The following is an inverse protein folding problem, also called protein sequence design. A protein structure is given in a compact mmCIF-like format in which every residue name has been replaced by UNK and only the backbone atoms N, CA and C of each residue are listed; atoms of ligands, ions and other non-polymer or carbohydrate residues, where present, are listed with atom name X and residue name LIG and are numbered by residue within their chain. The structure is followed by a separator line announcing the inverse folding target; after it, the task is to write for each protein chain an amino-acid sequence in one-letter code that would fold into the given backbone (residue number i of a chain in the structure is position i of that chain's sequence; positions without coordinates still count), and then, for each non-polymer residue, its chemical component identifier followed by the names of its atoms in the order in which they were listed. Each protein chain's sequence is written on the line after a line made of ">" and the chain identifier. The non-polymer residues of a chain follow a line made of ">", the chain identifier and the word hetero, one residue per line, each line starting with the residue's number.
data_IF_836102042444
#
_entry.id   IF_836102042444
#
_cell.length_a   1.000
_cell.length_b   1.000
_cell.length_c   1.000
_cell.angle_alpha   90.00
_cell.angle_beta   90.00
_cell.angle_gamma   90.00
#
_symmetry.space_group_name_H-M   'P 1'
#
loop_
_entity.id
_entity.type
_entity.pdbx_description
1 polymer ?
#
# COMPACT_ATOMS: atom_id res chain seq x y z
N UNK A 1 -9.11 -33.02 43.35
CA UNK A 1 -8.15 -31.44 43.03
C UNK A 1 -8.53 -30.16 44.00
N UNK A 2 -7.89 -29.81 44.74
CA UNK A 2 -8.86 -28.61 46.02
C UNK A 2 -8.70 -27.72 45.44
N UNK A 3 -10.15 -27.09 45.00
CA UNK A 3 -10.25 -25.57 44.53
C UNK A 3 -9.47 -24.67 45.55
N UNK A 4 -10.03 -24.73 46.84
CA UNK A 4 -9.37 -24.09 47.97
C UNK A 4 -8.04 -23.77 47.76
N UNK A 5 -6.92 -24.74 47.37
CA UNK A 5 -5.49 -24.55 47.14
C UNK A 5 -5.15 -23.86 46.10
N UNK A 6 -5.80 -23.72 45.16
CA UNK A 6 -5.68 -23.01 43.98
C UNK A 6 -5.69 -21.79 44.18
N UNK A 7 -6.72 -20.93 44.81
CA UNK A 7 -6.78 -20.10 44.76
C UNK A 7 -5.95 -18.94 45.86
N UNK A 8 -5.60 -19.76 46.91
CA UNK A 8 -4.41 -19.41 47.74
C UNK A 8 -3.33 -19.57 46.73
N UNK A 9 -3.28 -20.22 45.83
CA UNK A 9 -1.54 -19.68 44.83
C UNK A 9 -1.54 -18.55 44.15
N UNK A 10 -2.62 -17.97 43.71
CA UNK A 10 -3.38 -17.07 42.57
C UNK A 10 -2.81 -15.83 43.43
N UNK A 11 -3.66 -15.98 44.85
CA UNK A 11 -3.46 -14.35 45.93
C UNK A 11 -2.16 -14.35 46.11
N UNK A 12 -1.41 -15.86 46.30
CA UNK A 12 0.65 -15.45 46.32
C UNK A 12 0.86 -14.76 45.66
N UNK A 13 0.78 -15.48 44.34
CA UNK A 13 1.26 -14.95 42.98
C UNK A 13 1.14 -13.28 42.47
N UNK A 14 -0.23 -12.60 42.55
CA UNK A 14 -0.50 -11.21 42.47
C UNK A 14 0.33 -10.56 43.57
N UNK A 15 0.71 -10.81 44.85
CA UNK A 15 1.08 -10.04 46.19
C UNK A 15 2.86 -10.03 45.77
N UNK A 16 3.03 -11.35 45.10
CA UNK A 16 4.48 -11.45 44.69
C UNK A 16 4.99 -10.26 43.42
N UNK A 17 3.94 -10.35 42.47
CA UNK A 17 4.05 -9.42 41.80
C UNK A 17 3.80 -7.71 41.77
N UNK A 18 2.89 -7.44 42.99
CA UNK A 18 2.48 -6.61 43.22
C UNK A 18 3.67 -5.76 44.44
N UNK A 19 4.20 -6.34 45.16
CA UNK A 19 5.43 -5.57 46.02
C UNK A 19 6.72 -5.65 45.25
N UNK A 20 6.88 -5.68 44.36
CA UNK A 20 8.73 -5.62 43.91
C UNK A 20 8.18 -3.80 42.58
N UNK A 21 7.64 -2.89 43.06
CA UNK A 21 6.85 -1.82 41.82
C UNK A 21 6.89 -0.55 42.91
N UNK A 22 7.85 -0.26 43.67
CA UNK A 22 8.26 0.69 44.75
C UNK A 22 9.82 1.35 44.29
N UNK A 23 9.60 1.39 42.80
CA UNK A 23 11.38 1.98 42.45
C UNK A 23 10.60 3.35 42.97
N UNK A 24 11.81 4.86 43.71
CA UNK A 24 11.40 5.70 43.90
C UNK A 24 12.24 6.06 43.04
N UNK A 25 11.55 6.92 41.93
CA UNK A 25 12.15 7.43 40.89
C UNK A 25 12.65 8.87 41.37
N UNK A 26 13.39 8.94 42.68
CA UNK A 26 14.32 10.59 42.34
C UNK A 26 14.58 11.10 40.97
N UNK A 27 13.66 11.92 40.19
CA UNK A 27 13.52 12.75 39.34
C UNK A 27 14.58 13.57 39.32
N UNK A 28 16.00 13.63 38.91
CA UNK A 28 16.82 14.67 39.47
C UNK A 28 16.81 15.51 37.74
N UNK A 29 15.60 16.29 37.62
CA UNK A 29 15.68 17.36 36.54
C UNK A 29 16.89 17.81 36.35
N UNK A 30 17.67 16.87 35.34
CA UNK A 30 18.96 17.58 34.38
C UNK A 30 18.26 18.27 33.22
N UNK A 31 19.30 19.55 33.26
CA UNK A 31 18.80 20.66 32.28
C UNK A 31 19.13 20.09 31.06
N UNK A 32 18.04 19.05 30.65
CA UNK A 32 17.93 18.84 28.96
C UNK A 32 18.23 20.13 27.60
N UNK A 33 19.48 20.10 27.76
CA UNK A 33 20.20 20.82 26.84
C UNK A 33 19.66 19.70 25.36
N UNK A 34 18.62 19.88 24.98
CA UNK A 34 18.14 19.24 23.68
C UNK A 34 19.03 20.09 22.62
N UNK A 35 19.48 18.51 22.12
CA UNK A 35 20.54 18.54 20.93
C UNK A 35 19.36 18.76 20.09
N UNK A 36 19.40 19.61 19.27
CA UNK A 36 18.41 19.80 18.47
C UNK A 36 18.53 18.64 17.00
N UNK A 37 17.60 17.64 17.32
CA UNK A 37 17.99 16.80 16.20
C UNK A 37 17.22 17.01 15.07
N UNK A 38 19.08 17.09 13.88
CA UNK A 38 18.33 17.57 12.61
C UNK A 38 17.05 17.16 11.63
N UNK A 39 15.82 18.01 11.73
CA UNK A 39 15.08 17.76 11.31
C UNK A 39 14.66 17.39 9.95
N UNK A 40 14.03 15.87 9.98
CA UNK A 40 14.28 15.28 8.35
C UNK A 40 13.28 16.00 7.36
N UNK A 41 13.42 16.35 6.33
CA UNK A 41 12.94 16.83 5.40
C UNK A 41 12.58 15.65 4.35
N UNK A 42 11.28 15.91 3.78
CA UNK A 42 11.04 14.59 2.68
C UNK A 42 10.42 15.66 1.20
N UNK A 43 10.56 14.91 0.23
CA UNK A 43 10.53 15.23 -0.95
C UNK A 43 8.37 15.27 -0.93
N UNK A 44 7.77 15.41 -2.09
CA UNK A 44 6.65 14.76 -3.05
C UNK A 44 6.82 13.31 -3.24
N UNK A 45 8.00 12.87 -3.80
CA UNK A 45 8.38 11.53 -4.32
C UNK A 45 8.52 10.82 -3.13
N UNK A 46 8.77 11.04 -1.96
CA UNK A 46 9.23 10.49 -0.77
C UNK A 46 7.68 9.97 -0.26
N UNK A 47 7.01 11.08 0.36
CA UNK A 47 6.07 10.95 0.71
C UNK A 47 4.85 10.26 -0.14
N UNK A 48 5.11 10.30 -1.53
CA UNK A 48 4.41 9.10 -2.48
C UNK A 48 3.77 7.76 -2.07
N UNK A 49 5.80 6.97 -2.23
CA UNK A 49 5.91 6.07 -1.35
C UNK A 49 5.03 5.63 0.05
N UNK A 50 5.81 6.69 0.93
CA UNK A 50 4.93 6.39 2.38
C UNK A 50 3.46 6.28 2.35
N UNK A 51 2.86 7.22 1.68
CA UNK A 51 1.35 7.27 1.48
C UNK A 51 0.63 6.00 0.85
N UNK A 52 1.48 5.53 -0.32
CA UNK A 52 1.31 4.65 -1.08
C UNK A 52 0.32 5.21 -2.18
N UNK A 53 0.69 6.67 -2.39
CA UNK A 53 -0.20 7.07 -3.73
C UNK A 53 0.48 7.53 -4.12
N UNK A 54 -0.10 8.73 -5.51
CA UNK A 54 0.88 8.56 -6.60
C UNK A 54 1.08 10.66 -6.61
N UNK A 55 2.41 10.41 -7.11
CA UNK A 55 3.44 11.57 -7.06
C UNK A 55 2.26 12.86 -7.33
N UNK A 56 1.54 12.78 -8.11
CA UNK A 56 0.48 14.08 -8.35
C UNK A 56 -0.48 13.88 -7.49
N UNK A 57 -0.92 13.08 -6.72
CA UNK A 57 -1.45 13.23 -5.69
C UNK A 57 -1.48 14.00 -4.49
N UNK A 58 -0.07 13.90 -4.25
CA UNK A 58 0.57 14.75 -3.39
C UNK A 58 0.46 16.25 -3.49
N UNK A 59 0.65 16.44 -4.52
CA UNK A 59 1.05 17.99 -5.49
C UNK A 59 -0.58 18.50 -5.10
N UNK A 60 -1.89 17.66 -5.61
CA UNK A 60 -3.14 18.14 -5.81
C UNK A 60 -3.00 18.96 -4.16
N UNK A 61 -2.76 17.59 -3.34
CA UNK A 61 -3.04 18.05 -1.51
C UNK A 61 -1.96 18.96 -0.67
N UNK A 62 -1.04 19.75 -1.47
CA UNK A 62 -0.56 20.72 -1.36
C UNK A 62 -0.79 21.99 -2.06
N UNK A 63 -1.33 21.98 -2.58
CA UNK A 63 -2.27 22.87 -3.61
C UNK A 63 -3.82 23.04 -3.01
N UNK A 64 -4.09 22.35 -1.92
CA UNK A 64 -5.20 22.07 -1.07
C UNK A 64 -4.95 22.58 0.16
N UNK A 65 -3.91 22.74 0.39
CA UNK A 65 -3.53 23.34 1.75
C UNK A 65 -3.80 21.92 3.00
N UNK A 66 -3.24 20.78 2.65
CA UNK A 66 -3.51 19.56 3.77
C UNK A 66 -2.34 19.38 4.10
N UNK A 67 -1.14 20.19 4.07
CA UNK A 67 -0.18 20.08 4.73
C UNK A 67 0.17 21.35 5.54
N UNK A 68 0.00 21.81 7.07
CA UNK A 68 -0.41 22.56 7.48
C UNK A 68 1.11 23.12 7.59
N UNK A 69 1.27 24.47 7.05
CA UNK A 69 2.43 25.69 7.11
C UNK A 69 2.93 25.16 5.62
N UNK A 70 2.64 24.85 4.83
CA UNK A 70 3.50 24.09 3.84
C UNK A 70 2.86 25.21 2.88
N UNK A 71 3.55 26.01 1.95
CA UNK A 71 3.27 26.70 0.94
C UNK A 71 3.87 25.68 -0.37
N UNK A 72 3.08 26.15 -1.65
CA UNK A 72 3.80 25.05 -2.51
C UNK A 72 4.19 26.18 -3.31
N UNK A 73 5.67 25.79 -3.41
CA UNK A 73 7.00 26.07 -3.86
C UNK A 73 6.42 26.67 -5.43
N UNK A 74 6.75 27.80 -6.12
CA UNK A 74 6.33 28.19 -6.92
C UNK A 74 6.90 27.56 -8.64
N UNK A 75 6.98 27.73 -9.42
CA UNK A 75 7.38 26.91 -10.75
C UNK A 75 8.46 27.07 -10.59
N UNK A 76 9.56 25.64 -10.86
CA UNK A 76 10.83 25.05 -10.97
C UNK A 76 11.61 24.97 -9.25
N UNK A 77 10.23 24.89 -8.04
CA UNK A 77 10.93 25.12 -7.23
C UNK A 77 10.90 23.70 -6.45
N UNK A 78 11.62 22.78 -5.60
CA UNK A 78 11.05 21.23 -5.37
C UNK A 78 10.47 21.53 -3.61
N UNK A 79 9.38 21.36 -3.06
CA UNK A 79 8.84 21.53 -1.96
C UNK A 79 9.32 20.78 -1.25
N UNK A 80 9.70 21.11 0.30
CA UNK A 80 10.69 20.19 1.06
C UNK A 80 9.42 20.09 2.12
N UNK A 81 9.29 19.39 2.89
CA UNK A 81 8.06 19.17 3.70
C UNK A 81 8.61 18.39 4.73
N UNK A 82 8.65 19.07 6.31
CA UNK A 82 9.59 19.27 7.43
C UNK A 82 8.54 17.55 8.18
N UNK A 83 9.74 17.12 8.47
CA UNK A 83 8.94 15.44 9.47
C UNK A 83 8.12 16.03 10.24
N UNK A 84 7.54 16.96 11.55
CA UNK A 84 7.16 17.74 11.95
C UNK A 84 5.94 18.75 11.69
N UNK A 85 5.31 18.32 10.45
CA UNK A 85 4.29 19.35 9.52
C UNK A 85 3.18 17.77 9.62
N UNK A 86 1.99 18.71 10.15
CA UNK A 86 0.53 17.68 9.90
C UNK A 86 0.28 18.10 8.76
N UNK A 87 -0.33 16.69 8.54
CA UNK A 87 -1.40 16.19 7.76
C UNK A 87 -2.82 16.30 7.56
N UNK A 88 -3.75 16.88 7.15
CA UNK A 88 -5.15 17.15 7.41
C UNK A 88 -5.24 15.61 6.37
N UNK A 89 -6.29 15.10 6.87
CA UNK A 89 -6.96 14.13 6.29
C UNK A 89 -8.81 14.55 5.46
N UNK A 90 -8.93 13.96 5.14
CA UNK A 90 -10.46 14.46 4.18
C UNK A 90 -11.42 14.32 5.29
N UNK A 91 -11.29 13.64 6.55
CA UNK A 91 -12.14 13.99 7.47
C UNK A 91 -12.27 14.92 8.78
N UNK A 92 -10.80 15.32 7.97
CA UNK A 92 -10.73 16.95 9.09
C UNK A 92 -9.20 16.51 10.22
N UNK A 93 -9.20 14.95 10.39
CA UNK A 93 -8.09 14.79 11.58
C UNK A 93 -6.85 15.26 10.90
N UNK A 94 -6.01 15.66 11.91
CA UNK A 94 -4.46 16.05 11.75
C UNK A 94 -3.49 14.77 11.86
N UNK A 95 -2.83 14.42 11.15
CA UNK A 95 -1.85 13.43 11.63
C UNK A 95 0.19 14.21 11.27
N UNK A 96 0.52 13.93 12.19
CA UNK A 96 2.21 14.25 11.79
C UNK A 96 2.72 13.20 10.36
N UNK A 97 3.55 13.57 10.16
CA UNK A 97 4.25 13.25 8.76
C UNK A 97 5.34 12.04 9.33
N UNK A 98 5.92 12.41 10.45
CA UNK A 98 6.78 11.42 11.34
C UNK A 98 5.68 10.10 11.63
N UNK A 99 4.53 10.60 12.40
CA UNK A 99 3.88 8.94 12.32
C UNK A 99 3.79 8.21 11.35
N UNK A 100 3.47 9.06 9.93
CA UNK A 100 2.90 8.45 8.76
C UNK A 100 3.98 7.44 8.44
N UNK A 101 5.57 7.64 8.48
CA UNK A 101 6.57 7.49 7.93
C UNK A 101 6.69 6.27 9.22
N UNK A 102 6.90 6.49 10.65
CA UNK A 102 7.03 5.41 11.42
C UNK A 102 6.02 4.11 11.62
N UNK A 103 4.42 4.62 10.68
CA UNK A 103 3.67 3.46 10.67
C UNK A 103 3.96 2.50 9.08
N UNK A 104 4.62 3.39 7.93
CA UNK A 104 4.93 2.72 7.09
C UNK A 104 6.15 1.68 7.38
N UNK A 105 7.36 2.41 8.25
CA UNK A 105 8.30 1.33 8.24
C UNK A 105 8.01 0.36 9.17
N UNK A 106 7.32 0.55 9.82
CA UNK A 106 6.84 -0.44 10.99
C UNK A 106 5.70 -1.84 9.86
N UNK A 107 5.09 -1.45 9.16
CA UNK A 107 4.39 -2.22 8.33
C UNK A 107 5.52 -2.81 7.32
N UNK A 108 6.34 -2.22 6.85
CA UNK A 108 7.12 -2.75 5.51
C UNK A 108 8.36 -3.42 6.32
N UNK A 109 8.78 -3.28 7.80
CA UNK A 109 9.50 -4.17 8.13
C UNK A 109 8.92 -5.36 9.04
N UNK A 110 7.83 -5.59 9.22
CA UNK A 110 6.65 -6.54 9.49
C UNK A 110 6.99 -7.35 7.98
N UNK A 111 6.74 -7.07 6.81
CA UNK A 111 6.52 -7.82 5.70
C UNK A 111 8.12 -7.95 5.23
N UNK A 112 8.76 -7.67 5.58
CA UNK A 112 10.48 -7.98 4.87
C UNK A 112 10.92 -8.92 5.45
N UNK A 113 10.47 -9.28 6.86
CA UNK A 113 10.69 -10.37 7.35
C UNK A 113 10.21 -11.59 6.54
N UNK A 114 11.23 -12.70 5.36
CA UNK A 114 10.43 -13.19 4.34
C UNK A 114 10.61 -14.83 5.92
N UNK A 115 8.97 -14.63 6.37
CA UNK A 115 8.85 -15.97 6.51
C UNK A 115 9.05 -17.09 5.72
N UNK A 116 9.99 -18.01 6.46
CA UNK A 116 10.66 -18.42 5.39
C UNK A 116 9.18 -19.80 4.51
N UNK A 117 8.29 -19.06 4.58
CA UNK A 117 6.87 -19.93 3.81
C UNK A 117 7.60 -20.20 2.18
N UNK A 118 7.40 -21.10 2.45
CA UNK A 118 7.83 -21.75 0.73
C UNK A 118 6.93 -20.52 -0.15
N UNK A 119 7.78 -20.20 -1.36
CA UNK A 119 6.73 -19.12 -2.02
C UNK A 119 5.73 -19.82 -2.92
N UNK A 120 5.72 -21.07 -2.75
CA UNK A 120 4.20 -22.26 -3.22
C UNK A 120 3.22 -21.97 -2.12
N UNK A 121 3.59 -22.06 -1.15
CA UNK A 121 2.65 -21.57 0.03
C UNK A 121 1.58 -20.26 0.07
N UNK A 122 2.62 -19.42 -0.21
CA UNK A 122 1.94 -17.88 -0.57
C UNK A 122 0.77 -17.63 -1.41
N UNK A 123 1.76 -18.00 -2.77
CA UNK A 123 0.68 -18.01 -3.82
C UNK A 123 -0.54 -18.85 -3.66
N UNK A 124 -0.65 -19.89 -3.00
CA UNK A 124 -1.61 -21.00 -3.15
C UNK A 124 -2.65 -20.55 -2.13
N UNK A 125 -1.76 -19.87 -1.06
CA UNK A 125 -3.14 -18.57 0.07
C UNK A 125 -4.16 -18.16 -0.95
N UNK A 126 -2.82 -16.81 -1.69
CA UNK A 126 -3.55 -16.02 -2.54
C UNK A 126 -4.53 -16.25 -3.72
N UNK A 127 -4.06 -17.72 -3.86
CA UNK A 127 -5.83 -18.20 -4.97
C UNK A 127 -6.68 -18.73 -4.38
N UNK A 128 -6.40 -19.15 -3.45
CA UNK A 128 -7.96 -19.38 -2.39
C UNK A 128 -8.63 -18.59 -1.57
N UNK A 129 -7.91 -17.30 -1.63
CA UNK A 129 -8.81 -15.76 -0.92
C UNK A 129 -9.32 -16.03 -2.33
N UNK A 130 -8.33 -15.51 -3.23
CA UNK A 130 -9.46 -14.81 -4.41
C UNK A 130 -10.44 -16.19 -5.22
N UNK A 131 -10.53 -17.25 -4.51
CA UNK A 131 -11.66 -17.80 -4.78
C UNK A 131 -13.09 -17.26 -4.09
N UNK A 132 -12.37 -17.99 -2.84
CA UNK A 132 -13.19 -18.08 -1.70
C UNK A 132 -14.45 -16.25 -2.33
N UNK A 133 -13.70 -15.22 -2.50
CA UNK A 133 -14.25 -13.51 -2.32
C UNK A 133 -15.16 -13.60 -3.99
N UNK A 134 -14.75 -14.47 -5.00
CA UNK A 134 -15.09 -14.11 -6.14
C UNK A 134 -16.04 -15.69 -6.43
N UNK A 135 -16.62 -16.54 -5.29
CA UNK A 135 -17.16 -17.74 -5.47
C UNK A 135 -17.23 -18.45 -6.57
N UNK A 136 -16.26 -18.93 -7.17
CA UNK A 136 -15.39 -19.42 -8.36
C UNK A 136 -14.39 -19.92 -8.41
N UNK A 137 -13.70 -20.69 -9.35
CA UNK A 137 -13.02 -20.99 -9.98
C UNK A 137 -12.34 -20.24 -10.32
N UNK A 138 -10.93 -19.62 -10.26
CA UNK A 138 -10.33 -18.55 -11.28
C UNK A 138 -10.51 -18.73 -12.43
N UNK A 139 -9.83 -19.87 -13.04
CA UNK A 139 -9.83 -20.51 -14.46
C UNK A 139 -11.18 -20.46 -15.01
N UNK A 140 -12.43 -20.45 -14.63
CA UNK A 140 -14.01 -20.32 -15.47
C UNK A 140 -13.82 -18.67 -15.26
N UNK A 141 -13.47 -17.96 -14.48
CA UNK A 141 -13.60 -16.09 -14.78
C UNK A 141 -12.55 -15.83 -15.64
N UNK A 142 -11.54 -16.65 -15.84
CA UNK A 142 -10.08 -15.92 -17.36
C UNK A 142 -11.06 -16.48 -18.21
N UNK A 143 -11.20 -17.60 -18.17
CA UNK A 143 -12.07 -17.97 -19.26
C UNK A 143 -13.41 -17.24 -20.84
N UNK A 144 -14.70 -17.16 -19.23
CA UNK A 144 -15.57 -16.58 -19.65
C UNK A 144 -14.75 -15.05 -20.06
N UNK A 145 -13.80 -14.31 -20.02
CA UNK A 145 -13.32 -13.25 -20.03
C UNK A 145 -12.20 -12.97 -21.53
N UNK A 146 -12.28 -14.35 -22.03
CA UNK A 146 -11.33 -14.79 -23.03
C UNK A 146 -12.27 -14.99 -24.49
N UNK A 147 -13.53 -15.55 -24.04
CA UNK A 147 -14.79 -16.16 -24.36
C UNK A 147 -16.26 -15.24 -24.36
N UNK A 148 -15.95 -13.94 -23.91
CA UNK A 148 -16.80 -12.74 -24.43
C UNK A 148 -16.51 -12.40 -25.86
N UNK A 149 -17.78 -12.69 -26.63
CA UNK A 149 -16.78 -12.29 -27.97
C UNK A 149 -17.18 -10.68 -27.99
N UNK A 150 -15.98 -9.87 -27.99
CA UNK A 150 -16.55 -8.50 -27.84
C UNK A 150 -17.66 -8.08 -29.14
N UNK A 151 -18.77 -7.82 -28.61
CA UNK A 151 -19.83 -7.28 -28.71
C UNK A 151 -19.47 -6.25 -29.64
N UNK A 152 -18.85 -6.17 -30.58
CA UNK A 152 -18.90 -4.86 -31.63
C UNK A 152 -19.47 -3.72 -30.94
N UNK A 153 -19.94 -3.06 -29.70
CA UNK A 153 -20.59 -1.74 -29.70
C UNK A 153 -21.00 -1.56 -31.31
N UNK A 154 -21.76 -1.18 -31.58
CA UNK A 154 -22.63 -0.87 -33.04
C UNK A 154 -22.34 0.70 -32.55
N UNK A 155 -21.60 1.59 -33.49
CA UNK A 155 -20.93 2.84 -33.35
C UNK A 155 -22.44 3.90 -33.41
N UNK A 156 -23.18 4.00 -32.25
CA UNK A 156 -25.00 4.99 -32.36
C UNK A 156 -23.35 6.20 -32.61
N UNK A 157 -23.23 7.09 -33.58
CA UNK A 157 -22.95 8.13 -34.04
C UNK A 157 -24.47 8.87 -33.85
N UNK A 158 -24.31 9.35 -32.35
CA UNK A 158 -25.81 10.50 -32.55
C UNK A 158 -25.27 11.55 -32.47
N UNK A 159 -25.21 12.60 -32.62
CA UNK A 159 -24.86 14.28 -32.58
C UNK A 159 -24.59 14.79 -31.14
N UNK A 160 -23.22 15.31 -30.57
CA UNK A 160 -23.62 15.97 -29.55
C UNK A 160 -23.92 16.15 -28.50
N UNK A 161 -23.28 15.58 -27.54
CA UNK A 161 -23.24 15.63 -25.95
C UNK A 161 -23.43 14.13 -25.38
N UNK A 162 -22.58 13.39 -25.31
CA UNK A 162 -22.43 11.97 -24.56
C UNK A 162 -22.30 12.17 -23.21
N UNK A 163 -23.50 12.04 -22.28
CA UNK A 163 -23.36 11.71 -20.82
C UNK A 163 -23.96 10.07 -21.16
N UNK A 164 -22.66 9.26 -20.50
CA UNK A 164 -22.76 7.98 -20.08
C UNK A 164 -21.10 7.31 -19.64
N UNK A 165 -21.02 6.79 -18.65
CA UNK A 165 -22.11 6.00 -17.86
C UNK A 165 -21.61 6.19 -16.05
N UNK A 166 -22.60 6.04 -15.44
CA UNK A 166 -22.37 5.50 -13.54
C UNK A 166 -21.79 4.11 -14.15
N UNK A 167 -20.47 3.80 -13.71
CA UNK A 167 -19.83 2.36 -13.37
C UNK A 167 -20.53 2.40 -12.12
N UNK A 168 -20.72 1.14 -11.33
CA UNK A 168 -21.08 0.99 -9.92
C UNK A 168 -19.52 1.28 -9.03
N UNK A 169 -19.48 1.97 -8.79
CA UNK A 169 -18.28 2.15 -7.76
C UNK A 169 -18.04 1.62 -5.93
N UNK A 170 -17.47 0.21 -6.06
CA UNK A 170 -16.95 -0.27 -5.36
C UNK A 170 -16.65 0.54 -4.88
N UNK A 171 -17.04 1.01 -3.34
CA UNK A 171 -15.67 2.26 -2.62
C UNK A 171 -14.58 1.23 -2.11
N UNK A 172 -14.14 0.86 -2.69
CA UNK A 172 -12.30 0.00 -2.75
C UNK A 172 -11.57 1.39 -2.89
N UNK A 173 -11.00 1.57 -1.78
CA UNK A 173 -9.62 2.58 -2.27
C UNK A 173 -8.37 2.06 -2.63
N UNK A 174 -8.25 2.87 -3.87
CA UNK A 174 -7.65 2.38 -5.08
C UNK A 174 -5.88 2.41 -4.72
N UNK A 175 -5.70 2.72 -3.03
CA UNK A 175 -4.38 2.87 -2.87
C UNK A 175 -3.69 1.65 -2.31
N UNK A 176 -4.19 0.41 -2.53
CA UNK A 176 -3.06 -0.81 -2.35
C UNK A 176 -3.32 -1.14 -3.78
N UNK A 177 -3.86 -1.27 -4.86
CA UNK A 177 -4.00 -1.92 -5.99
C UNK A 177 -2.87 -2.00 -7.15
N UNK A 178 -1.87 -0.58 -6.93
CA UNK A 178 -0.64 -0.27 -8.03
C UNK A 178 0.58 -1.15 -8.10
N UNK A 179 1.03 -2.39 -6.62
CA UNK A 179 1.75 -2.85 -6.84
C UNK A 179 1.24 -4.83 -7.25
N UNK A 180 -0.28 -5.09 -7.51
CA UNK A 180 -0.25 -6.78 -7.69
C UNK A 180 -0.16 -6.34 -9.00
N UNK A 181 -1.18 -5.62 -10.01
CA UNK A 181 -1.27 -5.90 -11.38
C UNK A 181 -0.26 -5.83 -12.04
N UNK A 182 0.88 -4.96 -12.15
CA UNK A 182 1.99 -4.99 -12.81
C UNK A 182 2.98 -6.24 -12.79
N UNK A 183 3.02 -7.15 -11.49
CA UNK A 183 4.19 -7.77 -11.81
C UNK A 183 3.35 -9.35 -11.86
N UNK A 184 1.62 -9.66 -11.90
CA UNK A 184 1.10 -10.85 -11.21
C UNK A 184 1.04 -11.15 -13.08
N UNK A 185 0.86 -10.73 -14.00
CA UNK A 185 1.05 -11.37 -15.19
C UNK A 185 2.32 -11.76 -15.76
N UNK A 186 3.61 -11.37 -15.28
CA UNK A 186 4.87 -11.75 -16.08
C UNK A 186 5.37 -13.00 -14.71
N UNK A 187 5.12 -13.02 -13.72
CA UNK A 187 4.92 -13.86 -12.62
C UNK A 187 4.40 -15.15 -13.35
N UNK A 188 3.14 -15.06 -13.45
CA UNK A 188 2.24 -16.40 -14.76
C UNK A 188 2.58 -16.65 -15.35
N UNK A 189 3.30 -15.89 -16.48
CA UNK A 189 4.02 -16.18 -17.61
C UNK A 189 5.18 -16.98 -17.07
N UNK A 190 6.02 -16.41 -16.13
CA UNK A 190 7.05 -16.88 -16.14
C UNK A 190 7.40 -18.30 -15.29
N UNK A 191 6.17 -18.50 -14.04
CA UNK A 191 5.73 -19.92 -13.66
C UNK A 191 5.16 -21.25 -15.13
N UNK A 192 4.64 -20.26 -15.92
CA UNK A 192 3.83 -21.60 -16.89
C UNK A 192 5.11 -21.38 -18.46
N UNK A 193 6.06 -21.22 -18.11
CA UNK A 193 6.82 -20.94 -18.80
C UNK A 193 7.90 -21.65 -18.60
N UNK A 194 8.43 -21.88 -17.00
CA UNK A 194 9.70 -22.64 -16.40
C UNK A 194 8.80 -23.68 -16.16
N UNK A 195 7.98 -24.07 -15.85
CA UNK A 195 6.83 -26.08 -15.86
C UNK A 195 7.06 -26.75 -17.19
N UNK A 196 7.39 -25.89 -18.44
CA UNK A 196 7.52 -26.82 -19.15
C UNK A 196 8.97 -26.92 -19.65
N UNK A 197 9.96 -27.31 -19.39
CA UNK A 197 11.11 -27.34 -20.03
C UNK A 197 11.29 -28.21 -21.72
N UNK A 198 10.79 -27.05 -22.95
CA UNK A 198 11.07 -26.84 -24.11
C UNK A 198 11.48 -25.52 -24.36
N UNK A 199 12.76 -25.85 -25.30
CA UNK A 199 13.44 -24.35 -26.24
C UNK A 199 12.82 -24.28 -27.13
N UNK A 200 12.29 -23.58 -27.70
CA UNK A 200 11.15 -22.46 -28.61
C UNK A 200 12.70 -21.85 -28.91
N UNK A 201 13.18 -21.77 -29.80
CA UNK A 201 14.19 -21.06 -30.95
C UNK A 201 13.24 -20.92 -32.03
N UNK A 202 12.24 -19.88 -32.10
CA UNK A 202 11.45 -18.69 -32.60
C UNK A 202 10.81 -17.81 -32.05
N UNK A 203 11.21 -16.59 -31.80
CA UNK A 203 10.86 -15.04 -32.10
C UNK A 203 11.44 -14.21 -32.14
N UNK A 204 12.32 -14.23 -33.59
CA UNK A 204 12.92 -12.98 -34.15
C UNK A 204 11.71 -12.25 -34.88
N UNK A 205 11.99 -10.87 -34.72
CA UNK A 205 11.39 -9.46 -35.25
C UNK A 205 10.28 -9.54 -35.84
N UNK A 206 9.91 -8.57 -35.43
CA UNK A 206 8.99 -7.30 -36.20
C UNK A 206 8.81 -6.17 -35.00
N UNK A 207 9.45 -5.23 -34.87
CA UNK A 207 9.22 -3.93 -34.20
C UNK A 207 10.12 -2.80 -34.79
N UNK A 208 9.40 -2.25 -36.19
CA UNK A 208 10.02 -1.24 -37.27
C UNK A 208 8.30 -0.52 -37.47
N UNK A 209 8.61 1.02 -37.23
CA UNK A 209 7.82 2.16 -37.81
C UNK A 209 6.57 2.27 -37.22
N UNK A 210 6.47 3.45 -36.58
CA UNK A 210 5.71 4.55 -36.28
C UNK A 210 6.56 5.59 -37.19
N UNK A 211 6.50 5.88 -38.29
CA UNK A 211 7.29 7.29 -38.37
C UNK A 211 6.01 8.17 -38.95
N UNK A 212 6.50 9.43 -38.14
CA UNK A 212 5.57 10.68 -37.74
C UNK A 212 5.17 10.61 -39.73
N UNK A 213 4.09 11.46 -39.81
CA UNK A 213 3.61 12.51 -40.70
C UNK A 213 2.98 13.48 -40.59
N UNK A 214 3.58 14.70 -40.05
CA UNK A 214 2.87 16.32 -40.18
C UNK A 214 2.81 16.12 -41.97
N UNK A 215 1.68 16.78 -41.88
CA UNK A 215 0.70 17.90 -42.49
C UNK A 215 -1.13 17.90 -42.69
#
# INVERSE_FOLDING_TARGET
>A
MNLEKFSTLLQHALVQATSQQEVEITVIEEPEIKTARPIKEYTPKELSNYFGVSFVTIHNWLKQGRFEGVEPAGDNKHNHISEDTFYITAAGKKIRISDVVQMWEKQEGESVTPRNEDKLSYYTRQIAMYEEKYHGELNERLEQKMNCPLKKKPMFKFGGICWGDKSLSLGIPKSNFYFIENNFSDIILEIRNGANGLQSEACTVRNQRCRYLLC
#
